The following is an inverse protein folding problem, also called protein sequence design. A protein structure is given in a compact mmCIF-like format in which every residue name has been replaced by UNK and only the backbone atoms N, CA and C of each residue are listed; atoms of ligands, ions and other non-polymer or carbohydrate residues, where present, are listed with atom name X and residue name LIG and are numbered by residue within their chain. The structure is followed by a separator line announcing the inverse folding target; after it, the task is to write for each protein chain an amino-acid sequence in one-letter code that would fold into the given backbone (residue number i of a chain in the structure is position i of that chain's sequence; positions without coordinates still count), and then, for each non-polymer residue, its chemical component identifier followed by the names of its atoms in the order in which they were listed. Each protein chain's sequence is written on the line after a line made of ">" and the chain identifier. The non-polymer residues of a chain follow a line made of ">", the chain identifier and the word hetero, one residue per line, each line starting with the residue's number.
data_IF_216215516568
#
_entry.id   IF_216215516568
#
_cell.length_a   1.000
_cell.length_b   1.000
_cell.length_c   1.000
_cell.angle_alpha   90.00
_cell.angle_beta   90.00
_cell.angle_gamma   90.00
#
_symmetry.space_group_name_H-M   'P 1'
#
loop_
_entity.id
_entity.type
_entity.pdbx_description
1 polymer ?
#
# COMPACT_ATOMS: atom_id res chain seq x y z
N UNK A 1 6.85 6.70 28.35
CA UNK A 1 6.37 7.45 27.92
C UNK A 1 5.20 7.52 26.91
N UNK A 2 4.46 8.62 27.04
CA UNK A 2 2.79 8.59 27.15
C UNK A 2 2.94 9.29 25.72
N UNK A 3 2.52 8.20 24.23
CA UNK A 3 2.39 9.08 23.12
C UNK A 3 1.01 9.59 23.29
N UNK A 4 0.53 10.67 22.34
CA UNK A 4 -0.20 11.73 22.65
C UNK A 4 -1.05 10.89 21.41
N UNK A 5 -2.28 10.37 21.35
CA UNK A 5 -3.35 10.59 20.11
C UNK A 5 -3.26 10.87 18.91
N UNK A 6 -2.93 10.75 17.77
CA UNK A 6 -3.66 12.49 17.47
C UNK A 6 -4.78 12.71 17.16
N UNK A 7 -5.42 13.95 16.82
CA UNK A 7 -7.10 13.41 16.63
C UNK A 7 -7.41 13.28 15.58
N UNK A 8 -8.82 12.38 15.85
CA UNK A 8 -9.57 11.43 14.57
C UNK A 8 -9.58 12.02 13.71
N UNK A 9 -9.09 11.96 12.36
CA UNK A 9 -8.99 12.38 11.08
C UNK A 9 -9.18 11.42 10.43
N UNK A 10 -10.19 10.75 8.82
CA UNK A 10 -10.08 9.62 8.81
C UNK A 10 -9.12 10.11 7.05
N UNK A 11 -8.70 11.19 7.29
CA UNK A 11 -8.49 11.24 6.03
C UNK A 11 -6.66 10.51 5.72
N UNK A 12 -6.67 10.31 4.35
CA UNK A 12 -5.03 9.30 4.21
C UNK A 12 -4.26 9.42 4.71
N UNK A 13 -3.57 11.04 4.44
CA UNK A 13 -2.44 11.68 5.19
C UNK A 13 -2.75 12.25 6.36
N UNK A 14 -3.67 11.94 7.00
CA UNK A 14 -3.49 12.42 8.10
C UNK A 14 -2.28 11.75 9.51
N UNK A 15 -2.40 12.97 10.28
CA UNK A 15 -1.41 11.93 11.37
C UNK A 15 -1.72 10.70 12.01
N UNK A 16 -3.76 11.21 12.29
CA UNK A 16 -4.09 9.84 12.67
C UNK A 16 -3.84 8.85 12.61
N UNK A 17 -4.53 8.40 11.09
CA UNK A 17 -4.39 7.15 10.02
C UNK A 17 -2.73 6.78 10.09
N UNK A 18 -1.79 7.66 10.21
CA UNK A 18 -0.52 7.19 10.24
C UNK A 18 -0.17 6.52 11.73
N UNK A 19 -0.22 7.02 12.28
CA UNK A 19 -0.78 6.51 13.98
C UNK A 19 -0.95 5.48 14.11
N UNK A 20 -2.70 5.24 13.59
CA UNK A 20 -3.13 4.23 13.86
C UNK A 20 -2.69 2.62 12.74
N UNK A 21 -2.04 3.02 11.66
CA UNK A 21 -1.48 2.42 10.76
C UNK A 21 0.37 1.48 11.54
N UNK A 22 0.81 2.77 11.94
CA UNK A 22 2.05 2.27 12.49
C UNK A 22 2.14 1.31 14.07
N UNK A 23 0.78 1.39 14.47
CA UNK A 23 0.65 0.26 15.66
C UNK A 23 -0.11 -0.81 15.04
N UNK A 24 -0.58 -1.18 13.80
CA UNK A 24 -0.89 -2.40 13.48
C UNK A 24 0.15 -3.17 12.46
N UNK A 25 1.21 -2.57 11.95
CA UNK A 25 1.54 -2.89 10.84
C UNK A 25 2.37 -4.11 11.21
N UNK A 26 3.32 -4.16 12.25
CA UNK A 26 4.18 -5.42 12.37
C UNK A 26 3.41 -6.89 12.57
N UNK A 27 1.76 -6.81 13.51
CA UNK A 27 1.09 -8.05 13.69
C UNK A 27 0.91 -8.45 12.11
N UNK A 28 0.40 -7.17 10.95
CA UNK A 28 0.11 -7.05 9.79
C UNK A 28 0.76 -8.07 9.15
N UNK A 29 2.29 -7.52 9.42
CA UNK A 29 3.46 -8.79 8.84
C UNK A 29 3.29 -9.54 8.77
N UNK A 30 3.25 -10.09 9.93
CA UNK A 30 3.41 -11.73 10.42
C UNK A 30 2.34 -12.38 9.87
N UNK A 31 0.88 -11.99 9.84
CA UNK A 31 -0.30 -12.70 8.88
C UNK A 31 0.32 -12.98 7.35
N UNK A 32 1.14 -11.78 6.62
CA UNK A 32 1.41 -11.35 5.45
C UNK A 32 2.13 -12.52 4.99
N UNK A 33 3.68 -12.79 5.86
CA UNK A 33 4.55 -13.80 5.86
C UNK A 33 4.04 -15.00 5.69
N UNK A 34 2.53 -14.85 6.68
CA UNK A 34 2.04 -16.66 6.17
C UNK A 34 1.39 -17.01 5.25
N UNK A 35 0.57 -15.79 4.59
CA UNK A 35 -0.01 -15.83 3.62
C UNK A 35 -0.29 -15.31 2.32
N UNK A 36 0.92 -14.64 2.09
CA UNK A 36 1.38 -14.25 0.72
C UNK A 36 2.08 -15.12 -0.32
N UNK A 37 2.23 -15.29 -1.50
CA UNK A 37 2.75 -16.13 -2.23
C UNK A 37 4.11 -15.93 -2.17
N UNK A 38 4.56 -17.63 -1.78
CA UNK A 38 6.45 -17.87 -2.07
C UNK A 38 7.05 -17.85 -2.99
N UNK A 39 6.12 -18.11 -4.57
CA UNK A 39 6.93 -17.69 -5.82
C UNK A 39 6.68 -16.27 -6.58
N UNK A 40 7.27 -15.90 -7.00
CA UNK A 40 7.20 -14.36 -7.77
C UNK A 40 5.54 -14.50 -8.51
N UNK A 41 5.12 -13.09 -7.60
CA UNK A 41 3.89 -12.88 -8.20
C UNK A 41 3.36 -11.45 -8.04
N UNK A 42 2.39 -10.57 -8.28
CA UNK A 42 1.84 -9.66 -8.36
C UNK A 42 1.41 -9.16 -7.52
N UNK A 43 0.79 -8.28 -7.00
CA UNK A 43 -0.05 -8.37 -5.89
C UNK A 43 -0.53 -7.00 -5.86
N UNK A 44 -1.95 -6.98 -5.44
CA UNK A 44 -2.37 -5.31 -6.12
C UNK A 44 -2.91 -5.13 -4.44
N UNK A 45 -2.44 -3.83 -4.03
CA UNK A 45 -2.84 -3.39 -2.99
C UNK A 45 -4.43 -2.53 -3.45
N UNK A 46 -5.54 -2.68 -2.60
CA UNK A 46 -6.51 -1.55 -2.51
C UNK A 46 -6.29 -0.53 -1.08
N UNK A 47 -6.65 0.84 -1.93
CA UNK A 47 -6.81 1.87 -0.66
C UNK A 47 -5.74 1.92 -0.24
N UNK A 48 -4.91 2.28 -1.29
CA UNK A 48 -3.22 2.64 -0.70
C UNK A 48 -2.68 3.73 0.22
N UNK A 49 -3.65 4.78 -0.02
CA UNK A 49 -3.38 5.56 1.19
C UNK A 49 -2.45 6.52 0.85
N UNK A 50 -1.51 6.54 1.97
CA UNK A 50 -0.16 7.05 2.36
C UNK A 50 0.92 6.55 1.78
N UNK A 51 0.42 5.41 1.38
CA UNK A 51 1.61 4.43 1.07
C UNK A 51 2.32 3.62 2.64
N UNK A 52 1.85 4.12 3.80
CA UNK A 52 3.28 3.57 4.34
C UNK A 52 3.21 2.26 4.44
N UNK A 53 2.15 1.36 4.36
CA UNK A 53 1.90 -0.01 4.48
C UNK A 53 2.27 -0.56 3.09
N UNK A 54 2.24 -0.66 2.45
CA UNK A 54 2.81 -1.01 1.13
C UNK A 54 4.76 -0.53 1.56
N UNK A 55 4.78 0.11 1.69
CA UNK A 55 6.34 0.88 1.63
C UNK A 55 6.76 -0.03 2.50
N UNK A 56 5.85 -0.07 3.90
CA UNK A 56 6.94 -1.18 4.82
C UNK A 56 7.20 -2.51 4.65
N UNK A 57 5.89 -3.11 4.21
CA UNK A 57 5.72 -4.72 3.74
C UNK A 57 6.68 -4.88 2.71
N UNK A 58 6.53 -4.47 1.55
CA UNK A 58 7.54 -4.83 0.32
C UNK A 58 8.67 -5.49 0.72
N UNK A 59 10.10 -4.37 1.34
CA UNK A 59 11.27 -5.14 1.47
C UNK A 59 11.69 -6.23 2.27
N UNK A 60 9.61 -6.85 2.40
CA UNK A 60 9.98 -7.96 3.28
C UNK A 60 9.45 -8.70 2.21
N UNK A 61 9.09 -8.58 0.92
CA UNK A 61 8.75 -9.64 0.40
C UNK A 61 9.27 -9.29 -1.08
N UNK A 62 10.89 -9.71 -1.48
CA UNK A 62 11.61 -9.09 -2.48
C UNK A 62 11.13 -9.66 -3.93
N UNK A 63 10.56 -10.91 -3.76
CA UNK A 63 10.11 -11.79 -4.96
C UNK A 63 8.64 -11.26 -5.62
N UNK A 64 8.10 -10.48 -4.82
CA UNK A 64 6.54 -10.18 -4.86
C UNK A 64 6.63 -8.50 -5.92
N UNK A 65 5.85 -8.33 -6.48
CA UNK A 65 5.78 -6.96 -7.06
C UNK A 65 4.30 -6.36 -6.89
N UNK A 66 4.51 -5.20 -5.93
CA UNK A 66 3.80 -4.72 -5.25
C UNK A 66 2.62 -3.46 -6.19
N UNK A 67 1.45 -3.56 -6.38
CA UNK A 67 0.88 -2.40 -6.95
C UNK A 67 -0.30 -1.96 -6.22
N UNK A 68 0.25 -0.80 -5.76
CA UNK A 68 -0.70 0.74 -5.17
C UNK A 68 -2.02 1.17 -6.05
N UNK A 69 -3.00 1.04 -5.39
CA UNK A 69 -4.27 1.88 -5.71
C UNK A 69 -4.81 2.78 -4.72
N UNK A 70 -5.55 3.51 -5.61
CA UNK A 70 -6.13 3.91 -4.70
C UNK A 70 -7.47 5.03 -5.28
N UNK A 71 -8.65 5.43 -4.82
CA UNK A 71 -9.74 5.65 -5.69
C UNK A 71 -9.52 7.56 -5.07
N UNK A 72 -8.21 7.93 -5.15
CA UNK A 72 -8.30 9.49 -4.63
C UNK A 72 -6.93 9.38 -5.30
N UNK A 73 -7.03 10.49 -6.35
CA UNK A 73 -5.53 10.48 -6.99
C UNK A 73 -4.70 11.54 -6.29
N UNK A 74 -5.08 12.08 -5.60
CA UNK A 74 -4.14 13.11 -4.64
C UNK A 74 -3.02 12.62 -3.73
N UNK A 75 -3.40 10.71 -3.57
CA UNK A 75 -2.32 10.58 -2.26
C UNK A 75 -1.18 9.95 -3.57
N UNK A 76 -1.12 9.58 -4.98
CA UNK A 76 -0.29 9.16 -5.24
C UNK A 76 0.89 9.78 -5.37
N UNK A 77 1.58 11.15 -5.45
CA UNK A 77 2.34 12.05 -5.59
C UNK A 77 3.05 11.12 -3.79
N UNK A 78 2.45 11.54 -3.12
CA UNK A 78 2.91 10.70 -1.31
C UNK A 78 3.18 9.62 -1.61
N UNK A 79 2.81 8.18 -2.50
CA UNK A 79 3.00 7.08 -2.61
C UNK A 79 4.51 6.85 -3.35
N UNK A 80 4.69 7.67 -4.14
CA UNK A 80 5.34 7.84 -4.95
C UNK A 80 7.02 8.44 -4.38
N UNK A 81 6.70 9.43 -3.74
CA UNK A 81 7.54 10.05 -2.90
C UNK A 81 8.05 9.28 -1.94
N UNK A 82 7.82 8.54 -1.14
CA UNK A 82 7.73 8.15 -0.12
C UNK A 82 8.37 6.38 -0.60
N UNK A 83 8.17 5.63 -1.54
CA UNK A 83 8.64 5.05 -2.06
C UNK A 83 9.91 5.10 -2.74
N UNK A 84 10.35 6.23 -3.14
CA UNK A 84 11.19 6.49 -3.79
C UNK A 84 12.64 7.23 -2.70
N UNK A 85 11.92 7.28 -1.31
CA UNK A 85 12.95 8.08 -0.55
C UNK A 85 13.21 6.72 0.29
N UNK A 86 12.17 5.58 0.50
CA UNK A 86 12.76 4.14 1.03
C UNK A 86 13.50 3.78 -0.55
N UNK A 87 13.95 4.00 -1.24
CA UNK A 87 14.38 2.91 -2.42
C UNK A 87 14.19 1.99 -2.92
N UNK A 88 12.59 1.48 -2.48
CA UNK A 88 11.94 0.31 -2.78
C UNK A 88 12.09 0.14 -4.34
N UNK A 89 12.11 -0.79 -4.57
CA UNK A 89 12.23 -1.37 -6.26
C UNK A 89 11.30 -2.19 -6.49
N UNK A 90 10.46 -2.98 -5.48
CA UNK A 90 9.65 -3.96 -6.17
C UNK A 90 8.11 -3.35 -6.18
N UNK A 91 7.74 -1.79 -6.08
CA UNK A 91 6.57 -1.27 -5.89
C UNK A 91 6.23 -0.59 -7.21
N UNK A 92 5.48 -0.88 -8.17
CA UNK A 92 5.02 -0.03 -8.81
C UNK A 92 4.06 1.55 -8.95
N UNK A 93 4.28 1.98 -9.91
CA UNK A 93 3.72 3.68 -9.86
C UNK A 93 1.84 3.52 -9.62
N UNK A 94 1.54 3.91 -8.60
CA UNK A 94 -0.15 4.62 -8.08
C UNK A 94 -0.66 4.19 -9.53
N UNK A 95 -2.04 3.41 -9.39
CA UNK A 95 -3.07 3.33 -10.60
C UNK A 95 -4.07 4.14 -9.44
N UNK A 96 -4.97 4.41 -10.52
CA UNK A 96 -6.69 5.18 -10.47
C UNK A 96 -6.86 3.75 -10.11
N UNK A 97 -7.78 3.37 -9.04
CA UNK A 97 -8.77 2.21 -9.11
C UNK A 97 -9.89 2.33 -7.77
N UNK A 98 -11.22 2.55 -7.90
CA UNK A 98 -12.67 3.24 -7.77
C UNK A 98 -13.59 1.76 -7.77
N UNK A 99 -13.77 1.12 -6.58
CA UNK A 99 -13.95 -0.21 -6.72
C UNK A 99 -16.03 0.30 -7.39
N UNK A 100 -16.56 1.01 -7.03
CA UNK A 100 -17.43 1.42 -7.60
C UNK A 100 -17.59 1.76 -9.02
N UNK A 101 -16.79 2.13 -9.42
CA UNK A 101 -16.63 2.57 -10.90
C UNK A 101 -15.84 2.09 -11.59
N UNK A 102 -16.35 0.74 -12.59
CA UNK A 102 -15.42 -0.15 -13.26
C UNK A 102 -14.78 0.15 -14.34
N UNK A 103 -15.15 1.66 -14.94
CA UNK A 103 -14.01 2.34 -15.74
C UNK A 103 -12.70 2.44 -15.50
N UNK A 104 -12.50 2.51 -14.01
CA UNK A 104 -10.77 2.77 -13.43
C UNK A 104 -10.21 1.41 -13.32
N UNK A 105 -10.95 0.17 -13.50
CA UNK A 105 -10.67 -1.21 -13.21
C UNK A 105 -9.47 -1.20 -14.28
N UNK A 106 -8.11 -1.34 -14.04
CA UNK A 106 -6.92 -1.75 -14.85
C UNK A 106 -7.34 -3.33 -15.13
N UNK A 107 -6.69 -3.92 -16.26
CA UNK A 107 -6.62 -4.93 -17.17
C UNK A 107 -5.00 -5.30 -17.03
N UNK A 108 -4.38 -5.98 -16.07
CA UNK A 108 -3.05 -6.86 -16.71
C UNK A 108 -2.68 -7.32 -17.52
N UNK A 109 -3.34 -7.57 -18.40
CA UNK A 109 -3.32 -8.67 -19.44
C UNK A 109 -3.83 -10.08 -18.73
N UNK A 110 -3.53 -10.70 -20.56
CA UNK A 110 -4.43 -12.09 -19.54
C UNK A 110 -2.85 -13.20 -19.56
N UNK A 111 -1.49 -12.76 -19.56
CA UNK A 111 -0.33 -13.58 -18.74
C UNK A 111 -0.28 -13.03 -17.33
N UNK A 112 -1.05 -12.07 -17.06
CA UNK A 112 -1.09 -11.65 -15.32
C UNK A 112 -2.00 -11.98 -14.35
N UNK A 113 -1.95 -11.74 -13.02
CA UNK A 113 -3.54 -11.77 -12.13
C UNK A 113 -2.69 -11.37 -10.91
N UNK A 114 -3.82 -11.43 -10.36
CA UNK A 114 -3.72 -10.70 -8.90
C UNK A 114 -4.55 -11.22 -7.95
#
# INVERSE_FOLDING_TARGET
>A
MNQEIPPLDPHPLSEYVAWAGGRNREPILGVLKDKLPKDPERILEMASGSGMHINYFAPHFEHLHFHPTDKDIEVFDNIKQLTGDLGNNNIADPVHLDLTDSRTWFNPGPEKSF
#
